data_IF_988165347683
#
_entry.id   IF_988165347683
#
_cell.length_a   1.000
_cell.length_b   1.000
_cell.length_c   1.000
_cell.angle_alpha   90.00
_cell.angle_beta   90.00
_cell.angle_gamma   90.00
#
_symmetry.space_group_name_H-M   'P 1'
#
loop_
_entity.id
_entity.type
_entity.pdbx_description
1 polymer ?
#
# COMPACT_ATOMS: atom_id res chain seq x y z
N UNK A 1 8.89 8.29 -2.06
CA UNK A 1 8.98 7.13 -2.12
C UNK A 1 10.95 7.61 -2.72
N UNK A 2 12.11 7.82 -2.27
CA UNK A 2 13.34 8.19 -2.81
C UNK A 2 14.21 7.07 -2.61
N UNK A 3 14.76 6.45 -1.79
CA UNK A 3 15.35 5.50 -1.01
C UNK A 3 14.74 4.71 0.12
N UNK A 4 14.50 3.58 -0.09
CA UNK A 4 14.63 2.84 1.10
C UNK A 4 15.69 1.28 1.37
N UNK A 5 15.38 1.23 2.41
CA UNK A 5 16.43 -0.26 2.74
C UNK A 5 15.31 -1.63 3.34
N UNK A 6 16.28 -2.91 3.53
CA UNK A 6 15.56 -4.16 4.17
C UNK A 6 14.91 -3.68 5.29
N UNK A 7 15.51 -2.90 6.01
CA UNK A 7 14.75 -2.65 7.31
C UNK A 7 13.50 -1.97 7.19
N UNK A 8 13.28 -0.80 6.41
CA UNK A 8 11.84 -0.20 6.13
C UNK A 8 12.21 1.14 6.30
N UNK A 9 13.56 1.93 6.45
CA UNK A 9 14.09 3.40 6.46
C UNK A 9 13.45 3.58 5.28
N UNK A 10 13.45 5.47 5.53
CA UNK A 10 13.19 5.74 4.20
C UNK A 10 14.06 7.19 4.24
N UNK A 11 14.51 7.26 3.09
CA UNK A 11 15.37 8.83 2.99
C UNK A 11 14.49 9.77 1.94
N UNK A 12 14.44 10.96 2.28
CA UNK A 12 14.05 12.29 1.22
C UNK A 12 14.56 13.47 1.40
N UNK A 13 15.87 13.08 2.30
CA UNK A 13 15.96 14.51 3.04
C UNK A 13 17.86 14.61 2.86
N UNK A 14 18.47 13.86 2.16
CA UNK A 14 19.73 13.80 2.01
C UNK A 14 20.50 12.66 0.62
N UNK A 15 21.06 13.02 -0.39
CA UNK A 15 21.75 12.18 -1.25
C UNK A 15 22.96 12.26 -1.45
N UNK A 16 23.67 11.66 -1.11
CA UNK A 16 25.03 11.46 -0.89
C UNK A 16 25.76 13.20 -0.54
N UNK A 17 26.17 14.17 -1.16
CA UNK A 17 26.69 15.31 -0.49
C UNK A 17 25.63 16.43 -0.41
N UNK A 18 24.38 15.87 -1.36
CA UNK A 18 23.11 17.30 -1.17
C UNK A 18 22.17 16.71 -0.60
N UNK A 19 21.91 17.71 0.53
CA UNK A 19 20.90 18.27 1.18
C UNK A 19 19.59 18.57 0.30
N UNK A 20 18.49 17.99 0.28
CA UNK A 20 17.46 18.02 -0.04
C UNK A 20 16.19 18.80 1.07
N UNK A 21 16.59 18.56 2.23
CA UNK A 21 15.57 18.63 3.60
C UNK A 21 14.65 17.86 3.49
N UNK A 22 14.22 17.52 4.60
CA UNK A 22 12.76 16.72 5.02
C UNK A 22 10.91 17.42 4.89
N UNK A 23 11.50 19.05 4.96
CA UNK A 23 10.22 19.76 4.38
C UNK A 23 9.30 19.01 6.08
N UNK A 24 8.01 18.75 5.84
CA UNK A 24 6.61 18.56 6.54
C UNK A 24 6.65 16.37 7.19
N UNK A 25 7.40 16.26 5.83
CA UNK A 25 8.04 14.55 5.96
C UNK A 25 8.02 13.51 6.89
N UNK A 26 8.81 14.09 7.75
CA UNK A 26 8.99 13.75 9.27
C UNK A 26 7.41 13.62 10.26
N UNK A 27 6.89 15.08 9.94
CA UNK A 27 5.71 15.44 10.98
C UNK A 27 4.64 14.29 10.45
N UNK A 28 4.47 14.60 8.87
CA UNK A 28 3.13 13.56 8.69
C UNK A 28 3.64 12.57 8.69
N UNK A 29 4.46 11.70 8.35
CA UNK A 29 5.00 9.80 8.51
C UNK A 29 5.35 9.99 10.12
N UNK A 30 5.24 10.28 10.83
CA UNK A 30 5.06 9.88 12.32
C UNK A 30 3.81 10.65 12.80
N UNK A 31 2.82 11.01 12.83
CA UNK A 31 1.53 11.36 13.48
C UNK A 31 0.41 10.67 12.45
N UNK A 32 0.68 10.45 11.33
CA UNK A 32 -0.41 9.92 11.01
C UNK A 32 -1.04 7.78 11.16
N UNK A 33 -2.10 7.70 10.70
CA UNK A 33 -2.60 6.81 11.61
C UNK A 33 -2.52 5.31 10.60
N UNK A 34 -1.93 5.82 9.55
CA UNK A 34 -1.85 4.49 8.31
C UNK A 34 -0.85 5.72 7.60
N UNK A 35 -0.22 5.16 7.02
CA UNK A 35 1.12 5.74 6.08
C UNK A 35 1.44 4.89 4.84
N UNK A 36 1.54 5.50 3.49
CA UNK A 36 1.34 5.30 2.27
C UNK A 36 3.13 5.94 1.59
N UNK A 37 4.04 5.51 1.38
CA UNK A 37 4.52 5.97 0.94
C UNK A 37 4.86 5.89 -0.95
N UNK A 38 4.07 6.75 -1.43
CA UNK A 38 4.40 6.07 -2.92
C UNK A 38 5.30 6.91 -3.67
N UNK A 39 5.62 6.28 -5.02
CA UNK A 39 6.98 6.36 -5.94
C UNK A 39 7.51 5.40 -7.14
N UNK A 40 7.93 6.02 -7.93
CA UNK A 40 8.88 4.70 -8.76
C UNK A 40 9.43 3.46 -8.05
N UNK A 41 9.74 2.60 -8.57
CA UNK A 41 10.42 1.47 -8.00
C UNK A 41 11.95 1.76 -8.33
N UNK A 42 11.98 2.04 -9.39
CA UNK A 42 13.32 2.84 -10.00
C UNK A 42 13.51 4.62 -10.35
N UNK A 43 14.36 4.80 -10.40
CA UNK A 43 14.44 6.15 -10.57
C UNK A 43 15.22 6.43 -12.43
N UNK A 44 15.15 7.29 -13.24
CA UNK A 44 16.01 7.92 -14.16
C UNK A 44 15.45 6.98 -15.46
N UNK A 45 14.61 7.91 -16.25
CA UNK A 45 14.55 7.23 -17.46
C UNK A 45 13.46 5.94 -17.46
N UNK A 46 12.82 5.52 -16.64
CA UNK A 46 11.35 4.64 -16.22
C UNK A 46 10.94 4.91 -17.20
N UNK A 47 10.57 3.77 -18.37
CA UNK A 47 9.22 4.03 -19.61
C UNK A 47 8.66 2.48 -19.13
N UNK A 48 7.01 2.80 -18.96
CA UNK A 48 6.40 1.90 -19.00
C UNK A 48 4.92 2.41 -19.65
N UNK A 49 4.81 0.86 -19.99
CA UNK A 49 3.41 0.99 -20.88
C UNK A 49 2.30 0.41 -19.93
N UNK A 50 1.21 1.32 -20.06
CA UNK A 50 -0.08 0.19 -19.42
C UNK A 50 -1.41 0.03 -20.64
N UNK A 51 -1.61 -1.30 -20.47
CA UNK A 51 -2.69 -1.38 -21.57
C UNK A 51 -2.89 -2.82 -21.10
N UNK A 52 -4.36 -3.27 -21.40
CA UNK A 52 -4.81 -4.63 -21.50
C UNK A 52 -4.73 -5.13 -19.96
N UNK A 53 -4.89 -4.05 -18.92
CA UNK A 53 -5.10 -4.32 -17.68
C UNK A 53 -3.80 -4.99 -16.88
N UNK A 54 -2.39 -4.09 -17.63
CA UNK A 54 -1.35 -4.79 -17.14
C UNK A 54 -0.11 -3.86 -17.71
N UNK A 55 0.84 -3.53 -16.31
CA UNK A 55 1.80 -2.71 -16.46
C UNK A 55 3.35 -3.71 -17.24
N UNK A 56 3.61 -2.96 -18.28
CA UNK A 56 4.83 -3.98 -18.68
C UNK A 56 5.86 -2.83 -18.82
N UNK A 57 7.11 -3.04 -18.63
CA UNK A 57 8.52 -2.04 -18.36
C UNK A 57 9.32 -2.10 -19.78
N UNK A 58 9.03 -0.85 -20.15
CA UNK A 58 9.40 -0.42 -21.54
C UNK A 58 11.09 -0.33 -21.53
N UNK A 59 11.60 0.72 -20.52
CA UNK A 59 13.15 0.77 -20.41
C UNK A 59 12.80 1.16 -18.61
N UNK A 60 14.04 0.07 -17.69
CA UNK A 60 14.31 0.42 -16.82
C UNK A 60 14.89 1.57 -16.28
N UNK A 61 14.51 2.21 -15.19
CA UNK A 61 15.15 3.04 -14.67
C UNK A 61 16.85 2.88 -14.19
N UNK A 62 17.62 3.84 -14.27
CA UNK A 62 19.14 3.48 -13.80
C UNK A 62 19.43 3.96 -12.60
N UNK A 63 18.70 4.46 -11.94
CA UNK A 63 19.06 4.40 -10.18
C UNK A 63 17.86 4.10 -9.18
N UNK A 64 18.51 2.88 -8.90
CA UNK A 64 18.26 1.86 -7.62
C UNK A 64 17.46 2.93 -6.01
N UNK A 65 16.29 2.52 -5.83
CA UNK A 65 15.90 2.72 -4.76
C UNK A 65 15.39 2.07 -3.62
N UNK A 66 15.48 0.78 -3.86
CA UNK A 66 15.69 -0.30 -2.82
C UNK A 66 16.83 -0.64 -2.67
N UNK A 67 17.89 -0.10 -1.86
CA UNK A 67 19.20 -0.17 -1.58
C UNK A 67 19.65 -0.66 -0.12
N UNK A 68 20.89 -1.06 0.28
CA UNK A 68 21.00 -1.87 1.18
C UNK A 68 21.09 -1.05 2.45
N UNK A 69 21.70 0.60 2.03
CA UNK A 69 21.57 1.22 3.77
C UNK A 69 21.26 2.63 2.74
N UNK A 70 19.92 3.40 3.35
CA UNK A 70 19.50 4.65 3.16
C UNK A 70 20.77 5.44 3.27
N UNK A 71 21.41 6.76 2.63
CA UNK A 71 22.06 7.64 2.73
C UNK A 71 21.37 8.43 3.92
N UNK A 72 20.63 8.63 4.43
CA UNK A 72 20.08 9.15 5.89
C UNK A 72 18.84 8.64 6.16
N UNK A 73 18.32 8.56 7.20
CA UNK A 73 17.18 8.02 8.23
C UNK A 73 16.22 9.19 8.22
N UNK A 74 15.12 9.20 7.19
CA UNK A 74 14.33 10.70 7.60
C UNK A 74 13.10 10.07 8.10
N UNK A 75 13.16 8.78 7.58
CA UNK A 75 11.86 7.80 8.51
C UNK A 75 12.63 6.45 8.94
N UNK A 76 12.11 5.90 10.07
CA UNK A 76 12.93 5.18 10.71
C UNK A 76 11.80 3.44 10.84
N UNK A 77 12.20 2.61 9.54
CA UNK A 77 11.71 1.30 9.72
C UNK A 77 11.44 1.23 10.91
N UNK A 78 12.13 0.91 11.82
CA UNK A 78 11.98 -0.18 13.24
C UNK A 78 11.17 0.68 14.34
N UNK A 79 10.91 2.50 14.33
CA UNK A 79 10.32 2.96 15.19
C UNK A 79 8.29 2.55 14.53
N UNK A 80 8.57 2.65 12.95
CA UNK A 80 7.55 2.58 12.68
C UNK A 80 6.55 1.14 12.50
N UNK A 81 7.67 -0.06 12.64
CA UNK A 81 7.05 -1.55 12.53
C UNK A 81 6.88 -1.32 14.27
N UNK A 82 7.29 -0.83 15.28
CA UNK A 82 6.67 -1.11 16.47
C UNK A 82 5.41 -0.24 16.43
N UNK A 83 5.23 0.84 16.09
CA UNK A 83 4.05 1.75 16.41
C UNK A 83 2.40 0.88 16.22
N UNK A 84 2.87 -0.26 15.55
CA UNK A 84 1.75 -1.19 15.49
C UNK A 84 0.78 -0.49 14.08
N UNK A 85 1.41 0.35 13.55
CA UNK A 85 0.78 0.99 12.47
C UNK A 85 0.58 1.02 11.07
N UNK A 86 -0.47 0.87 10.27
CA UNK A 86 -0.42 0.23 8.70
C UNK A 86 0.48 1.42 8.02
N UNK A 87 1.74 0.53 7.65
CA UNK A 87 3.05 1.43 6.90
C UNK A 87 3.16 0.74 5.40
N UNK A 88 2.84 1.10 3.99
CA UNK A 88 3.01 0.67 3.28
C UNK A 88 4.22 1.39 1.68
N UNK A 89 4.84 0.67 0.89
CA UNK A 89 5.75 1.48 0.38
C UNK A 89 4.90 0.73 -1.06
N UNK A 90 4.04 2.08 -1.69
CA UNK A 90 3.50 1.70 -2.89
C UNK A 90 4.35 2.10 -4.04
N UNK A 91 4.56 1.30 -5.23
CA UNK A 91 5.17 1.45 -6.54
C UNK A 91 4.26 1.14 -8.08
N UNK A 92 4.61 1.64 -8.61
CA UNK A 92 4.06 0.82 -10.43
C UNK A 92 3.79 -0.41 -10.57
N UNK A 93 4.84 -1.24 -9.76
CA UNK A 93 4.83 -2.61 -9.77
C UNK A 93 4.99 -3.67 -8.61
N UNK A 94 4.82 -3.05 -7.86
CA UNK A 94 4.91 -3.57 -6.29
C UNK A 94 4.35 -2.94 -5.24
N UNK A 95 3.80 -3.69 -3.97
CA UNK A 95 3.58 -3.06 -2.53
C UNK A 95 4.13 -3.90 -1.97
N UNK A 96 5.11 -3.08 -1.11
CA UNK A 96 5.68 -3.81 0.36
C UNK A 96 4.52 -3.22 1.73
N UNK A 97 4.71 -4.11 2.98
CA UNK A 97 4.36 -3.80 3.94
C UNK A 97 5.23 -3.72 4.90
N UNK A 98 5.59 -2.56 5.58
CA UNK A 98 6.46 -2.47 7.03
C UNK A 98 6.05 -4.02 7.63
N UNK A 99 6.97 -4.88 8.40
CA UNK A 99 6.41 -5.44 8.89
C UNK A 99 7.76 -5.75 10.24
N UNK A 100 7.19 -6.17 11.57
CA UNK A 100 8.59 -5.87 12.69
C UNK A 100 10.09 -6.18 12.02
N UNK A 101 9.96 -7.24 11.21
CA UNK A 101 11.61 -7.94 10.55
C UNK A 101 11.61 -7.43 9.46
N UNK A 102 11.20 -6.04 8.96
CA UNK A 102 11.36 -5.58 7.39
C UNK A 102 10.22 -5.44 6.46
N UNK A 103 10.87 -4.88 5.01
CA UNK A 103 10.01 -4.65 4.37
C UNK A 103 9.30 -6.34 3.29
N UNK A 104 8.25 -6.56 3.67
CA UNK A 104 7.69 -7.66 2.85
C UNK A 104 6.49 -7.74 2.01
N UNK A 105 7.19 -7.59 0.61
CA UNK A 105 6.51 -7.86 -0.08
C UNK A 105 5.30 -7.97 -0.29
N UNK A 106 4.06 -7.93 -0.53
CA UNK A 106 2.50 -8.33 -0.66
C UNK A 106 1.87 -8.34 -1.37
N UNK A 107 2.28 -7.39 -2.54
CA UNK A 107 1.25 -7.45 -4.43
C UNK A 107 2.34 -6.98 -5.14
N UNK A 108 1.72 -7.70 -6.45
CA UNK A 108 2.75 -6.95 -7.50
C UNK A 108 1.78 -6.89 -8.59
N UNK A 109 2.26 -5.86 -9.57
CA UNK A 109 0.92 -5.23 -10.71
C UNK A 109 1.12 -6.30 -11.29
N UNK A 110 -0.20 -7.11 -11.67
CA UNK A 110 -0.45 -7.54 -13.70
C UNK A 110 0.40 -7.05 -14.55
N UNK A 111 1.03 -8.35 -15.37
CA UNK A 111 2.29 -7.89 -16.18
C UNK A 111 3.87 -8.02 -15.95
N UNK A 112 3.94 -7.64 -14.25
CA UNK A 112 5.46 -7.53 -13.78
C UNK A 112 6.07 -9.40 -13.75
N UNK A 113 7.11 -9.35 -13.85
CA UNK A 113 8.02 -10.98 -13.41
C UNK A 113 8.59 -10.74 -12.10
N UNK A 114 7.96 -11.36 -10.71
CA UNK A 114 8.77 -10.73 -9.49
C UNK A 114 10.08 -10.88 -9.63
N UNK A 115 10.82 -12.19 -10.50
CA UNK A 115 12.46 -12.18 -10.60
C UNK A 115 13.06 -11.21 -11.06
N UNK A 116 12.65 -10.82 -12.44
CA UNK A 116 13.33 -9.68 -13.32
C UNK A 116 13.51 -8.69 -13.17
N UNK A 117 11.74 -8.33 -12.04
CA UNK A 117 11.61 -6.62 -12.57
C UNK A 117 11.42 -6.20 -10.85
N UNK A 118 11.41 -7.17 -10.12
CA UNK A 118 11.20 -6.77 -8.89
C UNK A 118 12.51 -7.47 -8.18
N UNK A 119 13.14 -8.34 -7.78
CA UNK A 119 14.18 -9.10 -7.30
C UNK A 119 15.24 -8.69 -7.63
N UNK A 120 15.50 -8.66 -8.58
CA UNK A 120 17.12 -8.38 -9.37
C UNK A 120 17.05 -6.69 -9.50
N UNK A 121 15.89 -6.10 -9.46
CA UNK A 121 16.45 -4.76 -9.53
C UNK A 121 16.42 -3.86 -8.35
N UNK A 122 16.52 -5.05 -6.89
CA UNK A 122 16.72 -4.72 -5.75
C UNK A 122 17.96 -4.63 -4.91
N UNK A 123 18.59 -3.68 -3.76
CA UNK A 123 19.71 -4.00 -3.50
C UNK A 123 20.28 -5.40 -2.21
N UNK A 124 18.82 -5.81 -1.95
CA UNK A 124 18.58 -7.03 -0.98
C UNK A 124 17.43 -7.82 -1.25
N UNK A 125 16.94 -8.97 -0.83
CA UNK A 125 16.06 -10.08 -0.93
C UNK A 125 15.04 -9.14 0.14
N UNK A 126 13.77 -8.38 -0.04
CA UNK A 126 12.67 -8.59 0.81
C UNK A 126 11.69 -9.79 1.61
N UNK A 127 11.62 -9.96 2.70
CA UNK A 127 10.35 -10.61 3.16
C UNK A 127 9.44 -10.96 1.55
N UNK A 128 8.92 -12.31 2.03
CA UNK A 128 8.07 -12.69 1.39
C UNK A 128 6.27 -12.77 1.93
N UNK A 129 5.45 -12.33 1.94
CA UNK A 129 4.06 -12.68 2.09
C UNK A 129 4.07 -14.13 1.74
N UNK A 130 2.93 -15.17 2.63
CA UNK A 130 2.93 -16.19 2.56
C UNK A 130 1.77 -16.52 1.33
N UNK A 131 1.10 -15.68 0.99
CA UNK A 131 0.24 -15.41 -0.15
C UNK A 131 0.81 -13.82 -0.87
N UNK A 132 1.16 -14.14 -1.81
CA UNK A 132 1.60 -13.01 -2.87
C UNK A 132 0.24 -12.93 -3.56
N UNK A 133 -0.19 -11.35 -3.41
CA UNK A 133 -1.50 -10.93 -3.88
C UNK A 133 -1.30 -10.35 -5.37
N UNK A 134 -2.40 -10.18 -6.50
CA UNK A 134 -1.48 -9.09 -7.70
C UNK A 134 -2.55 -8.07 -7.04
N UNK A 135 -2.06 -6.89 -7.58
CA UNK A 135 -2.87 -5.26 -7.52
C UNK A 135 -4.02 -5.28 -8.38
N UNK A 136 -4.79 -4.41 -7.90
CA UNK A 136 -6.64 -4.30 -8.91
C UNK A 136 -5.92 -4.00 -10.45
N UNK A 137 -6.24 -4.69 -11.18
CA UNK A 137 -5.65 -5.10 -12.64
C UNK A 137 -7.05 -3.62 -12.88
N UNK A 138 -7.73 -3.31 -12.89
CA UNK A 138 -8.11 -1.72 -12.79
C UNK A 138 -7.18 -0.80 -12.83
N UNK A 139 -6.84 -0.81 -12.28
CA UNK A 139 -5.37 0.38 -12.05
C UNK A 139 -4.80 0.95 -13.90
N UNK A 140 -4.38 -0.58 -14.20
CA UNK A 140 -3.98 -0.52 -15.27
C UNK A 140 -4.83 -0.50 -16.22
N UNK A 141 -5.72 0.68 -16.14
CA UNK A 141 -6.49 0.82 -17.35
C UNK A 141 -6.81 1.90 -18.14
N UNK A 142 -7.15 2.55 -19.13
CA UNK A 142 -7.64 4.27 -18.99
C UNK A 142 -8.78 4.29 -18.20
N UNK A 143 -10.07 3.36 -18.36
CA UNK A 143 -10.76 3.86 -17.78
C UNK A 143 -10.91 3.90 -16.20
N UNK A 144 -12.23 4.54 -15.89
CA UNK A 144 -12.57 4.53 -14.52
C UNK A 144 -12.41 3.50 -13.22
N UNK A 145 -12.13 3.38 -12.80
CA UNK A 145 -12.51 2.09 -11.91
C UNK A 145 -13.46 1.83 -11.22
N UNK A 146 -14.23 2.43 -11.41
CA UNK A 146 -15.73 2.02 -10.98
C UNK A 146 -15.84 2.02 -9.38
N UNK A 147 -14.95 2.34 -8.39
CA UNK A 147 -14.63 2.85 -7.06
C UNK A 147 -16.27 3.25 -6.43
N UNK A 148 -17.15 4.02 -6.66
CA UNK A 148 -18.21 4.36 -6.20
C UNK A 148 -19.22 3.33 -6.28
N UNK A 149 -19.00 2.76 -7.69
CA UNK A 149 -20.09 1.81 -7.70
C UNK A 149 -19.77 0.64 -6.67
N UNK A 150 -18.66 0.06 -6.53
CA UNK A 150 -17.59 -0.74 -6.04
C UNK A 150 -18.59 -0.86 -4.39
N UNK A 151 -18.43 0.71 -3.70
CA UNK A 151 -18.91 0.83 -2.26
C UNK A 151 -20.79 1.18 -2.51
N UNK A 152 -21.13 1.56 -3.40
CA UNK A 152 -22.61 1.29 -3.76
C UNK A 152 -23.34 0.21 -3.59
N UNK A 153 -22.38 -1.00 -3.69
CA UNK A 153 -23.11 -2.43 -4.15
C UNK A 153 -21.94 -3.54 -3.11
N UNK A 154 -21.53 -2.70 -1.91
CA UNK A 154 -20.97 -3.70 -0.88
C UNK A 154 -22.39 -4.85 -0.32
N UNK A 155 -21.30 -5.66 -0.08
CA UNK A 155 -22.84 -6.78 0.51
C UNK A 155 -22.97 -5.95 2.37
N UNK A 156 -24.06 -6.38 2.51
CA UNK A 156 -24.18 -5.91 4.44
C UNK A 156 -23.27 -6.48 5.11
N UNK A 157 -22.67 -7.26 5.10
CA UNK A 157 -21.58 -7.58 5.83
C UNK A 157 -20.21 -7.05 5.91
N UNK A 158 -20.12 -6.21 4.91
CA UNK A 158 -18.94 -5.37 4.89
C UNK A 158 -19.42 -3.67 4.94
N UNK A 159 -20.62 -3.43 5.46
CA UNK A 159 -20.93 -2.44 5.83
C UNK A 159 -20.81 -1.87 6.78
N UNK A 160 -20.39 -3.16 8.14
CA UNK A 160 -20.21 -2.87 9.15
C UNK A 160 -19.18 -2.37 9.73
N UNK A 161 -18.41 -2.07 10.54
CA UNK A 161 -16.84 -1.44 11.21
C UNK A 161 -16.72 -1.46 12.58
N UNK A 162 -16.54 -1.93 13.38
CA UNK A 162 -16.69 -1.79 14.84
C UNK A 162 -14.75 -1.31 15.16
N UNK A 163 -15.10 -0.27 15.82
CA UNK A 163 -13.49 0.16 16.14
C UNK A 163 -14.05 -0.18 17.95
N UNK A 164 -12.99 -0.57 18.91
CA UNK A 164 -13.40 -1.26 19.76
C UNK A 164 -12.16 -0.05 20.64
N UNK A 165 -11.13 0.53 20.26
CA UNK A 165 -10.79 1.17 21.26
C UNK A 165 -11.26 2.59 21.33
N UNK A 166 -12.10 2.85 20.38
CA UNK A 166 -12.96 4.05 20.71
C UNK A 166 -14.68 4.04 20.68
N UNK A 167 -15.05 2.53 20.90
CA UNK A 167 -16.46 2.19 21.03
C UNK A 167 -16.88 2.85 20.29
N UNK A 168 -16.54 2.94 19.06
CA UNK A 168 -17.49 3.35 17.84
C UNK A 168 -17.61 2.36 16.91
N UNK A 169 -18.97 2.26 16.10
CA UNK A 169 -19.47 1.40 15.36
C UNK A 169 -20.33 2.52 14.24
N UNK A 170 -19.25 2.01 12.87
CA UNK A 170 -19.63 2.62 12.00
C UNK A 170 -20.43 1.87 10.87
N UNK A 171 -21.53 2.50 10.38
CA UNK A 171 -22.65 1.58 9.41
C UNK A 171 -22.44 2.59 8.14
N UNK A 172 -22.36 1.91 7.19
CA UNK A 172 -22.32 2.45 5.77
C UNK A 172 -23.59 1.89 4.66
N UNK A 173 -24.89 2.72 5.38
CA UNK A 173 -25.54 3.08 4.35
C UNK A 173 -26.11 3.08 2.69
N UNK A 174 -25.12 3.82 2.30
CA UNK A 174 -25.24 4.68 1.03
C UNK A 174 -25.48 3.38 -0.13
N UNK A 175 -26.51 3.75 -0.95
CA UNK A 175 -26.53 2.40 -1.99
C UNK A 175 -27.39 1.80 -0.98
N UNK A 176 -27.65 1.59 -0.27
CA UNK A 176 -28.42 0.14 0.57
C UNK A 176 -29.77 0.87 0.57
N UNK A 177 -30.78 -0.06 -0.29
CA UNK A 177 -32.15 0.57 0.21
C UNK A 177 -32.58 -1.13 0.41
N UNK A 178 -33.43 -1.41 1.92
CA UNK A 178 -33.36 -2.33 2.55
C UNK A 178 -35.41 -2.73 2.04
N UNK A 179 -35.15 -3.85 1.90
CA UNK A 179 -36.60 -4.10 0.67
C UNK A 179 -37.77 -4.89 1.40
N UNK A 180 -36.60 -5.67 2.70
CA UNK A 180 -37.25 -7.50 2.92
C UNK A 180 -36.88 -7.23 4.32
N UNK A 181 -37.73 -8.12 5.09
CA UNK A 181 -37.67 -8.49 6.68
C UNK A 181 -36.31 -9.38 6.81
N UNK A 182 -35.76 -10.40 5.69
CA UNK A 182 -34.55 -10.89 5.54
C UNK A 182 -33.51 -10.06 5.49
N UNK A 183 -33.54 -9.14 5.04
CA UNK A 183 -32.39 -8.05 4.76
C UNK A 183 -32.12 -7.10 6.57
N UNK A 184 -33.45 -7.07 6.95
CA UNK A 184 -33.62 -6.48 8.43
C UNK A 184 -32.61 -7.96 9.27
N UNK A 185 -32.98 -8.90 9.03
CA UNK A 185 -32.40 -10.15 9.93
C UNK A 185 -31.09 -10.17 9.74
N UNK A 186 -30.71 -10.04 8.24
CA UNK A 186 -29.29 -9.98 8.30
C UNK A 186 -28.48 -8.92 9.16
N UNK A 187 -29.32 -7.66 8.72
CA UNK A 187 -28.67 -6.80 9.28
C UNK A 187 -28.28 -7.17 11.18
N UNK A 188 -29.53 -6.82 11.82
CA UNK A 188 -29.36 -7.67 12.86
C UNK A 188 -28.79 -8.24 13.54
N UNK A 189 -28.77 -9.49 12.90
CA UNK A 189 -27.32 -10.66 13.25
C UNK A 189 -26.39 -10.20 12.94
N UNK A 190 -25.95 -9.80 11.93
CA UNK A 190 -24.38 -8.86 11.73
C UNK A 190 -24.28 -8.07 12.98
N UNK A 191 -24.60 -7.36 13.34
CA UNK A 191 -24.42 -6.38 14.45
C UNK A 191 -24.20 -6.95 15.95
N UNK A 192 -25.23 -7.76 16.07
CA UNK A 192 -25.08 -8.85 17.17
C UNK A 192 -23.99 -9.26 17.15
N UNK A 193 -23.41 -9.91 16.60
CA UNK A 193 -22.15 -10.49 16.34
C UNK A 193 -20.78 -9.88 16.66
N UNK A 194 -21.02 -8.34 16.15
CA UNK A 194 -19.88 -7.78 16.36
C UNK A 194 -20.08 -7.24 17.63
N UNK A 195 -21.16 -6.44 18.38
CA UNK A 195 -21.47 -5.93 19.59
C UNK A 195 -20.88 -7.10 20.25
N UNK A 196 -20.74 -8.66 20.58
CA UNK A 196 -20.70 -9.41 21.35
C UNK A 196 -18.97 -9.57 21.66
#
# INVERSE_FOLDING_TARGET
>A
LAQADRAGNLNVSRFGSRLAGAGGFINISQNAKKVVFAGTFVAGNLQVDVADEKLKIISDGDRPKFIDAVDQITFSGAVGAQSGRTILYVTERCVFRLSKKGLMLVEIAPGINLQKDILEKMKFTPLMAEKLLMMDARIFRPEAMGLKEDLLTLPIAERFTYQPEENLFFVNFEGLSIRSIEQIDEIREHVERICR
#
